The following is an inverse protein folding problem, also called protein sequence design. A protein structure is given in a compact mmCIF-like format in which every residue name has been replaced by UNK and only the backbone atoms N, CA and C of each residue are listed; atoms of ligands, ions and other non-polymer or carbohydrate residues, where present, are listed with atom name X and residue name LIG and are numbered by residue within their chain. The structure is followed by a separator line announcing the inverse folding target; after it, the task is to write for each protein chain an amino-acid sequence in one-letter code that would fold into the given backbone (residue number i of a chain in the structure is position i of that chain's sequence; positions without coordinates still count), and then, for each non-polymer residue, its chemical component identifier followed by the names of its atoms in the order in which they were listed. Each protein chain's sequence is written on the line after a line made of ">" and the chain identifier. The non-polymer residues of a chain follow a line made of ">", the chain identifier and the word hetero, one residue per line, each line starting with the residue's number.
data_IF_712394650878
#
_entry.id   IF_712394650878
#
_cell.length_a   1.000
_cell.length_b   1.000
_cell.length_c   1.000
_cell.angle_alpha   90.00
_cell.angle_beta   90.00
_cell.angle_gamma   90.00
#
_symmetry.space_group_name_H-M   'P 1'
#
loop_
_entity.id
_entity.type
_entity.pdbx_description
1 polymer ?
#
# COMPACT_ATOMS: atom_id res chain seq x y z
N UNK A 1 12.71 -10.80 -2.91
CA UNK A 1 12.06 -10.65 -4.04
C UNK A 1 11.96 -12.12 -5.51
N UNK A 2 13.30 -13.03 -5.54
CA UNK A 2 13.18 -13.87 -6.43
C UNK A 2 12.18 -15.15 -5.97
N UNK A 3 11.96 -15.63 -5.13
CA UNK A 3 10.79 -16.37 -4.77
C UNK A 3 9.55 -16.14 -5.26
N UNK A 4 9.39 -14.68 -4.57
CA UNK A 4 8.16 -14.00 -4.93
C UNK A 4 7.87 -14.32 -6.75
N UNK A 5 8.90 -13.86 -7.74
CA UNK A 5 8.73 -13.96 -9.01
C UNK A 5 9.12 -15.46 -9.44
N UNK A 6 9.32 -16.44 -9.18
CA UNK A 6 9.26 -17.50 -9.62
C UNK A 6 8.06 -18.08 -9.08
N UNK A 7 7.12 -17.56 -7.77
CA UNK A 7 5.70 -18.27 -8.07
C UNK A 7 5.00 -17.49 -8.92
N UNK A 8 4.91 -16.22 -9.05
CA UNK A 8 4.00 -15.64 -10.29
C UNK A 8 4.44 -16.63 -11.39
N UNK A 9 5.83 -16.91 -11.72
CA UNK A 9 5.87 -17.53 -13.14
C UNK A 9 5.23 -19.01 -13.15
N UNK A 10 5.50 -19.20 -11.80
CA UNK A 10 4.46 -20.89 -11.72
C UNK A 10 3.15 -21.04 -11.81
N UNK A 11 2.26 -19.91 -11.70
CA UNK A 11 1.10 -19.79 -11.62
C UNK A 11 0.48 -19.10 -13.29
N UNK A 12 1.69 -19.15 -14.31
CA UNK A 12 1.44 -18.60 -15.46
C UNK A 12 0.90 -17.14 -15.58
N UNK A 13 1.50 -16.64 -14.56
CA UNK A 13 1.73 -14.91 -14.57
C UNK A 13 3.20 -14.46 -14.94
N UNK A 14 3.25 -13.07 -15.06
CA UNK A 14 4.06 -12.19 -15.48
C UNK A 14 4.55 -11.20 -14.00
N UNK A 15 5.61 -11.71 -13.41
CA UNK A 15 6.07 -10.39 -12.75
C UNK A 15 6.18 -9.41 -13.19
N UNK A 16 5.16 -8.30 -12.33
CA UNK A 16 5.32 -6.51 -13.23
C UNK A 16 6.66 -5.99 -12.34
N UNK A 17 6.62 -6.08 -10.57
CA UNK A 17 7.44 -5.35 -9.75
C UNK A 17 7.84 -6.16 -8.35
N UNK A 18 8.37 -5.97 -7.33
CA UNK A 18 8.51 -6.83 -6.33
C UNK A 18 9.33 -5.75 -5.46
N UNK A 19 8.95 -5.01 -4.50
CA UNK A 19 9.25 -3.92 -3.02
C UNK A 19 9.22 -4.90 -2.26
N UNK A 20 10.35 -5.52 -1.50
CA UNK A 20 10.44 -5.88 0.03
C UNK A 20 11.45 -4.48 0.92
N UNK A 21 10.83 -3.99 1.92
CA UNK A 21 11.13 -3.35 2.62
C UNK A 21 11.79 -4.05 3.61
N UNK A 22 12.88 -4.38 4.16
CA UNK A 22 12.73 -4.78 5.65
C UNK A 22 13.66 -4.22 6.82
N UNK A 23 12.77 -3.84 8.26
CA UNK A 23 13.30 -2.33 8.74
C UNK A 23 12.92 -0.74 8.14
N UNK A 24 14.50 -0.41 8.78
CA UNK A 24 14.19 0.37 8.09
C UNK A 24 14.21 0.91 6.22
N UNK A 25 14.14 0.25 5.88
CA UNK A 25 14.42 -0.06 4.22
C UNK A 25 12.51 -0.08 3.98
N UNK A 26 11.69 -0.28 4.84
CA UNK A 26 10.17 -0.59 4.60
C UNK A 26 9.55 0.98 5.04
N UNK A 27 10.88 2.01 5.67
CA UNK A 27 10.28 2.97 5.54
C UNK A 27 10.12 4.22 4.51
N UNK A 28 10.78 3.18 3.13
CA UNK A 28 10.75 4.17 2.06
C UNK A 28 9.84 3.68 0.51
N UNK A 29 8.35 4.02 0.23
CA UNK A 29 7.49 3.64 -0.27
C UNK A 29 8.02 2.62 -1.41
N UNK A 30 8.48 3.57 -2.07
CA UNK A 30 9.29 2.84 -3.55
C UNK A 30 10.22 2.40 -3.09
N UNK A 31 11.15 1.62 -1.98
CA UNK A 31 12.18 0.98 -2.11
C UNK A 31 12.68 0.21 -3.09
N UNK A 32 13.85 -0.18 -3.71
CA UNK A 32 14.32 -1.04 -4.42
C UNK A 32 14.54 -1.96 -3.87
N UNK A 33 14.40 -3.64 -3.78
CA UNK A 33 14.82 -4.46 -3.26
C UNK A 33 16.15 -4.84 -2.95
N UNK A 34 17.02 -4.77 -2.21
CA UNK A 34 18.24 -4.94 -2.52
C UNK A 34 19.07 -6.24 -1.38
N UNK A 35 20.04 -5.86 -0.92
CA UNK A 35 21.06 -7.66 -0.34
C UNK A 35 20.56 -7.54 1.05
N UNK A 36 20.02 -6.41 1.62
CA UNK A 36 19.45 -6.17 3.21
C UNK A 36 18.84 -7.65 3.76
N UNK A 37 19.82 -8.30 4.54
CA UNK A 37 19.04 -9.07 5.04
C UNK A 37 17.96 -8.97 6.23
N UNK A 38 16.88 -10.02 6.29
CA UNK A 38 15.84 -9.79 7.00
C UNK A 38 16.37 -10.23 8.28
N UNK A 39 16.29 -9.38 9.54
CA UNK A 39 16.87 -9.26 10.77
C UNK A 39 15.30 -9.86 11.82
N UNK A 40 15.67 -10.25 12.95
CA UNK A 40 14.61 -10.50 14.13
C UNK A 40 14.17 -8.96 14.30
N UNK A 41 13.34 -9.03 15.01
CA UNK A 41 12.66 -7.43 14.97
C UNK A 41 12.00 -7.10 14.01
N UNK A 42 12.40 -7.14 12.11
CA UNK A 42 12.18 -6.43 11.53
C UNK A 42 10.37 -6.57 11.24
N UNK A 43 10.08 -5.24 10.95
CA UNK A 43 8.73 -5.14 9.98
C UNK A 43 9.18 -5.08 8.43
N UNK A 44 8.03 -5.82 8.42
CA UNK A 44 8.59 -6.57 6.42
C UNK A 44 7.67 -5.62 5.54
N UNK A 45 7.48 -5.01 5.10
CA UNK A 45 6.44 -4.21 3.69
C UNK A 45 6.55 -5.43 2.41
N UNK A 46 5.78 -5.73 2.02
CA UNK A 46 6.14 -6.67 0.85
C UNK A 46 4.52 -6.10 -0.18
N UNK A 47 5.39 -5.80 -1.09
CA UNK A 47 4.39 -5.03 -1.92
C UNK A 47 4.71 -5.73 -3.65
N UNK A 48 3.82 -6.34 -4.22
CA UNK A 48 3.99 -6.92 -5.42
C UNK A 48 2.93 -6.60 -6.66
N UNK A 49 3.29 -6.97 -7.37
CA UNK A 49 2.46 -6.89 -8.66
C UNK A 49 2.44 -7.73 -9.57
N UNK A 50 2.07 -8.36 -10.30
CA UNK A 50 2.08 -9.56 -11.44
C UNK A 50 0.62 -9.57 -12.49
N UNK A 51 1.03 -9.79 -13.86
CA UNK A 51 -0.37 -9.63 -14.67
C UNK A 51 -0.51 -11.09 -15.29
N UNK A 52 -2.09 -11.48 -15.14
CA UNK A 52 -2.33 -12.72 -15.35
C UNK A 52 -3.42 -12.36 -16.66
N UNK A 53 -2.71 -12.76 -17.92
CA UNK A 53 -3.92 -12.07 -19.19
C UNK A 53 -3.37 -10.33 -19.44
N UNK A 54 -5.37 -9.68 -19.65
CA UNK A 54 -4.69 -8.42 -19.56
C UNK A 54 -5.20 -7.77 -18.14
N UNK A 55 -5.45 -8.39 -17.18
CA UNK A 55 -4.93 -7.26 -16.49
C UNK A 55 -3.35 -7.42 -15.27
N UNK A 56 -3.67 -6.10 -14.70
CA UNK A 56 -2.82 -6.25 -13.39
C UNK A 56 -3.21 -6.47 -11.41
N UNK A 57 -2.07 -7.21 -11.15
CA UNK A 57 -3.03 -7.68 -9.50
C UNK A 57 -1.62 -6.19 -8.78
N UNK A 58 -1.85 -5.84 -8.00
CA UNK A 58 -1.46 -5.30 -6.77
C UNK A 58 -1.51 -5.22 -5.59
N UNK A 59 -0.98 -5.15 -4.59
CA UNK A 59 -1.35 -6.24 -3.16
C UNK A 59 0.11 -5.53 -2.64
N UNK A 60 0.28 -4.74 -1.49
CA UNK A 60 0.55 -4.83 0.01
C UNK A 60 0.16 -5.62 0.97
N UNK A 61 1.44 -6.07 1.99
CA UNK A 61 0.88 -6.93 3.33
C UNK A 61 2.36 -6.72 3.60
N UNK A 62 2.28 -6.82 5.09
CA UNK A 62 3.04 -6.51 6.26
C UNK A 62 3.13 -8.19 6.80
N UNK A 63 4.67 -8.29 7.43
CA UNK A 63 5.12 -9.20 8.39
C UNK A 63 5.84 -8.70 8.93
N UNK A 64 5.68 -9.81 10.07
CA UNK A 64 7.39 -9.59 11.26
C UNK A 64 8.00 -10.87 11.55
N UNK A 65 8.73 -10.52 11.52
CA UNK A 65 10.22 -11.63 11.46
C UNK A 65 10.09 -11.56 13.41
N UNK A 66 9.76 -12.29 14.00
CA UNK A 66 9.73 -12.53 15.78
C UNK A 66 9.28 -11.43 16.43
N UNK A 67 9.29 -10.87 17.31
CA UNK A 67 8.76 -9.80 18.05
C UNK A 67 8.57 -8.79 17.10
N UNK A 68 7.44 -7.82 17.07
CA UNK A 68 7.21 -6.85 16.15
C UNK A 68 8.31 -5.73 16.88
N UNK A 69 8.56 -4.87 16.29
CA UNK A 69 9.70 -3.57 16.82
C UNK A 69 8.57 -2.42 17.41
N UNK A 70 9.40 -1.89 18.75
CA UNK A 70 8.37 -0.58 19.08
C UNK A 70 7.85 0.14 18.31
N UNK A 71 6.01 0.09 18.96
CA UNK A 71 5.42 1.20 18.03
C UNK A 71 4.30 0.19 17.16
N UNK A 72 4.66 -0.66 16.69
CA UNK A 72 4.47 -1.32 15.30
C UNK A 72 3.18 -1.43 15.35
N UNK A 73 2.37 -2.10 16.13
CA UNK A 73 1.36 -2.66 16.22
C UNK A 73 0.44 -1.48 16.67
N UNK A 74 0.32 -0.37 17.10
CA UNK A 74 0.00 0.82 16.98
C UNK A 74 -0.26 1.25 15.28
N UNK A 75 0.93 1.59 15.26
CA UNK A 75 0.78 2.32 13.58
C UNK A 75 0.26 1.08 12.60
N UNK A 76 0.70 -0.41 12.95
CA UNK A 76 -0.77 -1.05 12.06
C UNK A 76 -1.81 -1.19 11.90
N UNK A 77 -2.59 -0.54 13.30
CA UNK A 77 -3.67 -0.41 13.88
C UNK A 77 -4.35 0.70 13.23
N UNK A 78 -3.52 1.42 13.54
CA UNK A 78 -3.82 3.26 12.84
C UNK A 78 -4.23 3.05 11.04
N UNK A 79 -3.08 1.94 10.29
CA UNK A 79 -2.85 1.87 8.75
C UNK A 79 -4.33 1.44 8.27
N UNK A 80 -4.66 0.26 9.31
CA UNK A 80 -5.60 -0.64 9.12
C UNK A 80 -7.30 0.14 9.19
N UNK A 81 -7.21 0.82 10.03
CA UNK A 81 -8.37 2.02 10.49
C UNK A 81 -8.42 3.04 9.36
N UNK A 82 -7.57 3.25 8.69
CA UNK A 82 -7.62 4.55 7.37
C UNK A 82 -7.62 3.52 6.40
N UNK A 83 -7.84 2.43 6.00
CA UNK A 83 -8.19 1.48 4.81
C UNK A 83 -9.41 1.37 5.39
N UNK A 84 -9.73 0.89 6.43
CA UNK A 84 -11.47 0.89 6.65
C UNK A 84 -12.34 2.27 6.59
N UNK A 85 -11.63 3.32 6.88
CA UNK A 85 -12.46 4.32 6.65
C UNK A 85 -12.30 5.00 5.07
N UNK A 86 -11.90 4.63 4.06
CA UNK A 86 -11.24 4.67 2.98
C UNK A 86 -12.39 3.50 2.15
N UNK A 87 -12.17 2.48 2.87
CA UNK A 87 -12.84 1.50 2.12
C UNK A 87 -15.05 1.91 1.96
N UNK A 88 -14.81 2.35 3.52
CA UNK A 88 -16.31 3.01 3.94
C UNK A 88 -16.76 3.91 2.82
N UNK A 89 -15.58 4.44 2.68
CA UNK A 89 -16.19 6.03 1.88
C UNK A 89 -16.59 5.97 0.49
N UNK A 90 -15.05 4.76 -0.11
CA UNK A 90 -15.29 4.36 -1.73
C UNK A 90 -16.57 3.66 -1.87
N UNK A 91 -17.81 4.86 -3.18
CA UNK A 91 -19.01 4.65 -3.20
C UNK A 91 -19.16 5.07 -4.39
N UNK A 92 -20.38 4.88 -5.88
CA UNK A 92 -20.61 5.17 -6.93
C UNK A 92 -20.75 6.67 -6.13
N UNK A 93 -20.90 7.86 -7.04
CA UNK A 93 -21.16 9.02 -6.49
C UNK A 93 -20.65 10.14 -5.80
N UNK A 94 -19.50 9.19 -5.04
CA UNK A 94 -18.40 10.17 -4.25
C UNK A 94 -17.14 10.50 -5.03
N UNK A 95 -16.63 11.67 -4.59
CA UNK A 95 -15.47 12.36 -5.20
C UNK A 95 -13.73 11.43 -4.88
N UNK A 96 -13.48 11.47 -5.79
CA UNK A 96 -11.72 10.29 -5.28
C UNK A 96 -11.36 11.40 -4.29
N UNK A 97 -11.13 12.63 -4.43
CA UNK A 97 -10.72 13.32 -2.76
C UNK A 97 -11.36 12.87 -1.57
N UNK A 98 -12.40 12.30 -1.20
CA UNK A 98 -13.71 12.28 -0.47
C UNK A 98 -12.78 11.06 0.54
N UNK A 99 -12.54 9.85 -0.44
CA UNK A 99 -11.88 8.58 -0.14
C UNK A 99 -10.44 9.11 0.64
N UNK A 100 -9.63 9.97 -0.31
CA UNK A 100 -8.19 10.36 0.42
C UNK A 100 -8.65 11.07 1.67
N UNK A 101 -9.07 11.79 1.40
CA UNK A 101 -9.66 12.52 2.91
C UNK A 101 -10.23 11.45 4.03
N UNK A 102 -10.86 10.73 3.63
CA UNK A 102 -11.36 9.67 4.91
C UNK A 102 -10.05 8.93 4.98
N UNK A 103 -9.08 8.40 4.59
CA UNK A 103 -7.51 7.80 5.17
C UNK A 103 -6.96 8.86 5.91
N UNK A 104 -6.86 9.70 5.18
CA UNK A 104 -5.69 10.92 5.39
C UNK A 104 -6.25 11.55 7.14
N UNK A 105 -7.25 11.74 7.24
CA UNK A 105 -7.92 12.24 8.35
C UNK A 105 -7.53 11.16 9.53
N UNK A 106 -8.06 9.70 9.49
CA UNK A 106 -7.24 9.03 10.36
C UNK A 106 -6.28 9.15 11.09
N UNK A 107 -5.18 8.94 9.77
CA UNK A 107 -3.68 9.16 10.19
C UNK A 107 -3.47 10.13 10.97
N UNK A 108 -4.08 11.49 10.28
CA UNK A 108 -3.65 12.84 10.66
C UNK A 108 -4.04 12.79 11.91
N UNK A 109 -5.51 13.00 12.40
CA UNK A 109 -6.15 12.70 13.91
C UNK A 109 -5.18 11.97 14.81
N UNK A 110 -4.43 10.87 14.22
CA UNK A 110 -3.36 9.72 15.09
C UNK A 110 -2.10 10.60 15.18
N UNK A 111 -2.08 11.73 14.98
CA UNK A 111 -0.64 12.27 14.52
C UNK A 111 0.12 11.90 13.64
N UNK A 112 0.12 11.20 13.21
CA UNK A 112 1.16 10.55 11.56
C UNK A 112 0.87 11.00 10.63
N UNK A 113 0.24 12.49 10.13
CA UNK A 113 -0.27 13.55 8.91
C UNK A 113 1.19 13.44 7.71
N UNK A 114 2.27 13.71 8.70
CA UNK A 114 3.39 14.51 7.63
C UNK A 114 4.04 12.84 7.33
N UNK A 115 4.02 11.83 8.02
CA UNK A 115 4.75 10.55 7.32
C UNK A 115 3.72 9.90 6.43
N UNK A 116 2.35 9.80 6.24
CA UNK A 116 1.57 9.83 4.85
C UNK A 116 2.01 10.73 3.63
N UNK A 117 2.79 10.28 2.89
CA UNK A 117 3.77 11.22 1.89
C UNK A 117 3.04 11.08 0.34
N UNK A 118 2.14 10.17 0.02
CA UNK A 118 1.53 9.52 -0.90
C UNK A 118 0.42 9.82 -1.27
N UNK A 119 -0.18 9.40 -2.52
CA UNK A 119 -1.44 9.48 -2.45
C UNK A 119 -2.37 8.16 -2.30
N UNK A 120 -3.72 8.53 -1.70
CA UNK A 120 -4.37 6.54 -1.08
C UNK A 120 -4.43 5.68 -2.07
N UNK A 121 -4.77 6.05 -3.50
CA UNK A 121 -4.10 4.70 -4.25
C UNK A 121 -4.68 5.44 -5.82
N UNK A 122 -4.43 4.51 -6.51
CA UNK A 122 -4.45 4.60 -8.42
C UNK A 122 -5.73 3.33 -9.14
N UNK A 123 -5.90 4.01 -9.75
CA UNK A 123 -6.87 3.13 -10.82
C UNK A 123 -5.97 2.02 -11.35
N UNK A 124 -6.69 0.58 -11.28
CA UNK A 124 -5.88 -0.49 -12.09
C UNK A 124 -6.79 -1.22 -12.72
N UNK A 125 -6.70 -1.28 -14.12
CA UNK A 125 -6.96 -1.22 -15.21
C UNK A 125 -6.07 -2.30 -16.37
N UNK A 126 -6.23 -2.01 -17.33
CA UNK A 126 -5.06 -2.17 -18.66
C UNK A 126 -3.96 -1.84 -18.26
N UNK A 127 -3.62 -0.05 -17.42
CA UNK A 127 -2.19 -0.21 -16.62
C UNK A 127 -2.26 -0.18 -15.48
N UNK A 128 -0.92 -0.89 -14.66
CA UNK A 128 -1.43 -0.71 -13.24
C UNK A 128 -1.16 0.24 -12.55
N UNK A 129 -1.18 1.86 -13.13
CA UNK A 129 -1.45 2.81 -12.82
C UNK A 129 -2.40 3.76 -13.49
N UNK A 130 -3.71 3.76 -13.43
CA UNK A 130 -4.04 4.55 -14.41
C UNK A 130 -5.58 5.33 -13.59
N UNK A 131 -6.63 6.44 -14.02
CA UNK A 131 -7.69 6.97 -13.57
C UNK A 131 -8.56 6.01 -13.22
N UNK A 132 -9.26 6.38 -11.94
CA UNK A 132 -9.07 7.43 -11.03
C UNK A 132 -8.06 7.01 -9.95
N UNK A 133 -7.42 8.46 -10.08
CA UNK A 133 -6.28 8.52 -8.71
C UNK A 133 -6.58 8.96 -7.51
N UNK A 134 -6.74 8.57 -6.62
CA UNK A 134 -7.56 9.16 -5.13
C UNK A 134 -6.35 9.70 -4.65
N UNK A 135 -6.56 10.64 -5.12
CA UNK A 135 -5.68 12.04 -4.03
C UNK A 135 -6.55 12.84 -3.84
N UNK A 136 -6.01 14.11 -2.56
CA UNK A 136 -6.65 14.77 -1.89
C UNK A 136 -6.92 15.70 -2.65
N UNK A 137 -6.74 16.17 -3.98
CA UNK A 137 -7.17 16.92 -4.91
C UNK A 137 -8.04 16.51 -6.03
N UNK A 138 -8.16 15.01 -6.22
CA UNK A 138 -8.97 14.28 -7.52
C UNK A 138 -10.33 14.97 -7.40
N UNK A 139 -11.25 15.43 -8.47
CA UNK A 139 -12.57 15.93 -8.66
C UNK A 139 -13.42 14.67 -9.21
N UNK A 140 -12.85 13.66 -9.62
CA UNK A 140 -13.06 12.49 -10.45
C UNK A 140 -14.32 11.79 -9.52
N UNK A 141 -15.54 11.98 -10.15
CA UNK A 141 -16.60 10.86 -8.98
C UNK A 141 -16.82 9.77 -9.04
N UNK A 142 -16.71 8.81 -8.77
CA UNK A 142 -16.51 7.61 -8.60
C UNK A 142 -17.91 6.88 -8.86
N UNK A 143 -17.74 5.98 -10.42
CA UNK A 143 -18.67 5.80 -10.96
C UNK A 143 -18.34 3.80 -10.62
N UNK A 144 -19.77 2.92 -10.97
CA UNK A 144 -19.87 1.26 -11.22
C UNK A 144 -18.44 1.17 -12.06
N UNK A 145 -18.36 -0.04 -11.69
CA UNK A 145 -17.14 -0.81 -12.23
C UNK A 145 -15.88 -0.05 -12.21
N UNK A 146 -15.52 1.08 -11.72
CA UNK A 146 -14.25 1.48 -11.32
C UNK A 146 -13.56 0.49 -10.33
N UNK A 147 -12.38 0.27 -10.79
CA UNK A 147 -11.40 -0.25 -10.13
C UNK A 147 -9.72 0.34 -9.40
N UNK A 148 -9.84 0.25 -8.48
CA UNK A 148 -8.54 0.98 -8.00
C UNK A 148 -7.93 0.65 -6.25
N UNK A 149 -6.69 1.13 -6.11
CA UNK A 149 -6.42 0.51 -5.35
C UNK A 149 -6.56 1.51 -3.82
N UNK A 150 -6.89 1.03 -2.38
CA UNK A 150 -6.83 2.04 -1.30
C UNK A 150 -5.44 1.26 -0.47
N UNK A 151 -4.60 2.31 -0.32
CA UNK A 151 -2.89 1.92 -0.34
C UNK A 151 -2.51 2.88 0.77
N UNK A 152 -3.47 3.64 2.08
CA UNK A 152 -2.26 4.52 2.76
C UNK A 152 -1.41 3.98 3.59
N UNK A 153 -0.37 4.67 4.24
CA UNK A 153 0.85 4.01 4.46
C UNK A 153 0.86 5.22 5.70
N UNK A 154 2.20 4.69 6.26
CA UNK A 154 2.78 5.32 7.62
C UNK A 154 4.27 5.45 7.06
N UNK A 155 5.32 5.76 7.06
CA UNK A 155 6.71 5.73 6.94
C UNK A 155 7.62 6.69 7.88
N UNK A 156 8.11 5.87 8.69
CA UNK A 156 8.93 6.34 9.80
C UNK A 156 10.55 5.97 9.50
N UNK A 157 10.91 7.00 9.22
CA UNK A 157 12.66 6.87 8.62
C UNK A 157 13.11 6.75 9.75
N UNK A 158 14.19 5.65 9.39
CA UNK A 158 15.17 5.34 10.40
C UNK A 158 14.45 3.23 11.31
N UNK A 159 13.38 3.71 10.88
CA UNK A 159 12.76 2.96 12.12
C UNK A 159 12.01 1.85 10.76
N UNK A 160 10.61 1.81 10.63
CA UNK A 160 9.94 1.22 9.45
C UNK A 160 8.73 2.31 8.69
N UNK A 161 8.29 1.22 7.87
CA UNK A 161 6.93 1.82 7.18
C UNK A 161 5.96 0.50 7.57
N UNK A 162 4.72 1.10 7.33
CA UNK A 162 3.41 0.29 7.32
C UNK A 162 2.62 0.85 6.07
N UNK A 163 2.31 0.14 4.95
CA UNK A 163 1.50 0.55 4.06
C UNK A 163 0.45 -1.35 3.90
N UNK A 164 -0.67 -1.13 3.71
CA UNK A 164 -1.75 -1.86 3.61
C UNK A 164 -2.62 -1.77 2.73
N UNK A 165 -3.00 -2.74 1.66
CA UNK A 165 -3.27 -2.45 0.51
C UNK A 165 -4.87 -3.27 0.32
N UNK A 166 -6.09 -2.70 -0.16
CA UNK A 166 -7.38 -3.44 -0.84
C UNK A 166 -7.29 -3.00 -2.22
#
# INVERSE_FOLDING_TARGET
>A
GEAINKHFISESAKPQFCIVGSGPNGAFPHHHTGDRKVKQGDAVLIDIGGRKGTFPSDMTRMSVLGEPPEGYLEIHDIVERAVQAALSAARPGVMAKDVDAAARNVITEAGYGEFFVHRTGHGLGIDIHEPPYITATSEVVLDEGMVFSIEPGIYLQGRFGVRLEE
#
